data_IF_722670592071
#
_entry.id   IF_722670592071
#
_cell.length_a   1.000
_cell.length_b   1.000
_cell.length_c   1.000
_cell.angle_alpha   90.00
_cell.angle_beta   90.00
_cell.angle_gamma   90.00
#
_symmetry.space_group_name_H-M   'P 1'
#
loop_
_entity.id
_entity.type
_entity.pdbx_description
1 polymer ?
#
# COMPACT_ATOMS: atom_id res chain seq x y z
N UNK A 1 15.23 -18.71 -16.56
CA UNK A 1 16.02 -18.79 -15.71
C UNK A 1 15.12 -18.58 -14.50
N UNK A 2 15.38 -18.96 -12.94
CA UNK A 2 14.60 -18.59 -11.81
C UNK A 2 14.81 -17.17 -11.30
N UNK A 3 14.12 -16.29 -11.18
CA UNK A 3 14.60 -15.10 -10.23
C UNK A 3 14.90 -15.30 -8.77
N UNK A 4 16.12 -14.98 -8.49
CA UNK A 4 17.57 -14.72 -7.41
C UNK A 4 16.06 -13.68 -6.46
N UNK A 5 15.32 -13.84 -5.61
CA UNK A 5 14.98 -12.91 -4.58
C UNK A 5 15.57 -12.24 -3.02
N UNK A 6 16.10 -11.49 -2.43
CA UNK A 6 16.76 -11.37 -1.58
C UNK A 6 15.62 -10.30 -0.92
N UNK A 7 14.89 -11.65 0.59
CA UNK A 7 13.62 -10.84 1.05
C UNK A 7 14.56 -10.46 2.44
N UNK A 8 14.55 -8.58 2.64
CA UNK A 8 14.95 -8.42 4.08
C UNK A 8 13.21 -7.99 5.14
N UNK A 9 13.70 -8.29 6.23
CA UNK A 9 12.49 -8.62 7.17
C UNK A 9 11.77 -9.96 6.58
N UNK A 10 12.23 -10.78 6.68
CA UNK A 10 11.86 -12.30 6.25
C UNK A 10 11.27 -12.62 7.63
N UNK A 11 12.08 -12.72 8.38
CA UNK A 11 11.22 -13.29 10.01
C UNK A 11 10.05 -12.49 10.31
N UNK A 12 9.71 -11.19 9.88
CA UNK A 12 8.31 -10.18 10.35
C UNK A 12 7.07 -11.30 9.72
N UNK A 13 6.33 -10.86 10.20
CA UNK A 13 4.83 -11.03 10.17
C UNK A 13 3.76 -11.11 8.74
N UNK A 14 4.52 -9.87 7.89
CA UNK A 14 4.08 -9.68 6.18
C UNK A 14 5.79 -10.35 5.71
N UNK A 15 6.73 -10.41 6.17
CA UNK A 15 7.95 -11.56 5.65
C UNK A 15 7.55 -12.93 5.33
N UNK A 16 7.22 -13.43 6.83
CA UNK A 16 6.61 -14.53 6.31
C UNK A 16 5.53 -15.20 5.20
N UNK A 17 4.65 -14.23 5.36
CA UNK A 17 3.72 -14.28 4.42
C UNK A 17 3.90 -14.49 2.70
N UNK A 18 5.55 -13.26 2.77
CA UNK A 18 5.48 -12.91 1.38
C UNK A 18 6.64 -14.32 1.01
N UNK A 19 7.27 -14.88 2.14
CA UNK A 19 8.16 -15.67 1.50
C UNK A 19 7.66 -17.39 1.31
N UNK A 20 6.28 -17.21 1.74
CA UNK A 20 5.59 -18.56 1.92
C UNK A 20 4.87 -18.54 0.74
N UNK A 21 4.95 -17.16 -0.17
CA UNK A 21 3.86 -17.39 -1.55
C UNK A 21 5.60 -17.41 -2.49
N UNK A 22 6.36 -17.01 -2.09
CA UNK A 22 7.49 -16.68 -3.29
C UNK A 22 7.81 -18.85 -3.60
N UNK A 23 7.87 -19.38 -2.40
CA UNK A 23 8.21 -20.57 -2.29
C UNK A 23 7.24 -21.06 -3.21
N UNK A 24 5.60 -20.71 -3.49
CA UNK A 24 4.89 -21.12 -4.26
C UNK A 24 4.74 -20.52 -5.92
N UNK A 25 5.57 -19.53 -6.30
CA UNK A 25 5.36 -18.78 -7.28
C UNK A 25 6.61 -19.54 -8.51
N UNK A 26 6.01 -20.02 -9.58
CA UNK A 26 7.12 -20.50 -10.48
C UNK A 26 8.05 -19.81 -10.87
N UNK A 27 9.11 -20.04 -11.22
CA UNK A 27 10.01 -19.21 -11.65
C UNK A 27 11.03 -18.01 -10.44
N UNK A 28 10.51 -18.23 -9.38
CA UNK A 28 10.90 -17.23 -8.03
C UNK A 28 11.52 -18.53 -6.98
N UNK A 29 13.04 -17.82 -6.44
CA UNK A 29 13.51 -18.64 -5.65
C UNK A 29 13.77 -17.55 -4.47
N UNK A 30 13.40 -17.84 -3.08
CA UNK A 30 14.28 -16.81 -1.97
C UNK A 30 15.52 -17.49 -1.79
N UNK A 31 16.41 -16.66 -2.05
CA UNK A 31 17.91 -16.75 -2.21
C UNK A 31 18.34 -16.54 -0.94
N UNK A 32 18.05 -15.43 -0.53
CA UNK A 32 18.39 -14.71 1.29
C UNK A 32 17.13 -14.09 1.74
N UNK A 33 17.25 -14.40 2.94
CA UNK A 33 16.20 -13.50 4.08
C UNK A 33 17.43 -12.96 5.24
N UNK A 34 17.08 -11.64 4.79
CA UNK A 34 17.66 -10.81 5.97
C UNK A 34 16.60 -10.08 6.73
N UNK A 35 17.86 -9.92 8.35
CA UNK A 35 16.78 -9.55 9.71
C UNK A 35 17.17 -8.07 9.66
N UNK A 36 16.93 -7.79 11.32
CA UNK A 36 17.82 -6.35 11.78
C UNK A 36 19.00 -6.69 12.52
N UNK A 37 20.04 -7.66 11.75
CA UNK A 37 21.18 -8.05 11.78
C UNK A 37 21.76 -8.07 10.71
N UNK A 38 21.30 -8.79 9.71
CA UNK A 38 22.01 -8.89 8.86
C UNK A 38 22.55 -7.50 7.72
N UNK A 39 23.57 -7.98 7.07
CA UNK A 39 24.07 -6.59 6.18
C UNK A 39 23.46 -6.70 5.08
N UNK A 40 23.52 -5.47 4.43
CA UNK A 40 22.45 -5.38 3.03
C UNK A 40 23.52 -5.73 2.32
N UNK A 41 25.12 -5.85 2.35
CA UNK A 41 25.39 -6.36 1.08
C UNK A 41 25.35 -8.18 1.15
N UNK A 42 24.04 -8.68 1.75
CA UNK A 42 23.61 -9.70 1.36
C UNK A 42 22.43 -10.39 0.50
N UNK A 43 22.03 -8.79 0.18
CA UNK A 43 21.30 -8.64 -1.26
C UNK A 43 21.62 -8.65 -2.22
N UNK A 44 23.43 -8.94 -2.65
CA UNK A 44 24.53 -8.76 -3.73
C UNK A 44 23.84 -10.16 -4.19
N UNK A 45 23.82 -10.06 -5.46
CA UNK A 45 23.54 -11.00 -6.73
C UNK A 45 21.88 -11.50 -6.89
N UNK A 46 21.28 -11.21 -6.41
CA UNK A 46 19.23 -10.90 -6.22
C UNK A 46 19.22 -10.39 -7.65
N UNK A 47 18.31 -10.70 -7.90
CA UNK A 47 17.61 -10.60 -9.17
C UNK A 47 16.56 -9.28 -8.77
N UNK A 48 15.80 -9.46 -7.63
CA UNK A 48 14.68 -8.23 -7.01
C UNK A 48 15.00 -8.68 -5.61
N UNK A 49 14.89 -7.31 -4.90
CA UNK A 49 14.83 -7.01 -3.77
C UNK A 49 12.90 -7.08 -3.26
N UNK A 50 13.06 -7.74 -2.04
CA UNK A 50 11.69 -7.78 -1.68
C UNK A 50 11.93 -7.26 -0.25
N UNK A 51 11.21 -5.64 0.59
CA UNK A 51 11.22 -5.39 1.44
C UNK A 51 10.02 -5.72 2.28
N UNK A 52 9.84 -6.33 3.36
CA UNK A 52 9.12 -6.43 4.30
C UNK A 52 9.60 -6.25 5.62
N UNK A 53 10.44 -5.04 5.88
CA UNK A 53 11.46 -4.90 7.49
C UNK A 53 10.41 -3.50 8.26
N UNK A 54 11.30 -2.93 8.50
CA UNK A 54 10.55 -1.13 8.86
C UNK A 54 10.68 -0.28 8.44
N UNK A 55 9.58 1.06 8.97
CA UNK A 55 9.61 2.23 7.93
C UNK A 55 10.93 2.86 8.50
N UNK A 56 11.59 2.34 9.51
CA UNK A 56 13.11 3.34 9.76
C UNK A 56 14.17 2.56 8.55
N UNK A 57 14.40 1.26 8.39
CA UNK A 57 15.02 0.39 7.77
C UNK A 57 15.06 0.56 6.54
N UNK A 58 13.64 0.55 5.92
CA UNK A 58 13.26 0.31 4.38
C UNK A 58 13.95 1.39 3.40
N UNK A 59 14.13 2.52 4.36
CA UNK A 59 14.71 3.59 3.01
C UNK A 59 16.21 3.13 2.42
N UNK A 60 16.58 2.97 3.59
CA UNK A 60 18.54 2.24 3.25
C UNK A 60 18.25 0.81 2.40
N UNK A 61 17.13 0.25 2.52
CA UNK A 61 17.07 -1.15 1.77
C UNK A 61 16.83 -0.89 0.72
N UNK A 62 15.73 0.26 0.07
CA UNK A 62 15.28 0.69 -1.52
C UNK A 62 17.11 1.28 -1.73
N UNK A 63 17.55 2.55 -1.40
CA UNK A 63 18.50 2.79 -1.89
C UNK A 63 19.58 1.83 -2.00
N UNK A 64 20.30 0.98 -1.09
CA UNK A 64 21.10 -0.44 -1.51
C UNK A 64 20.60 -1.09 -2.51
N UNK A 65 19.26 -1.27 -3.11
CA UNK A 65 19.00 -2.05 -3.82
C UNK A 65 19.19 -1.16 -5.03
N UNK A 66 19.02 -0.15 -5.43
CA UNK A 66 18.97 1.06 -6.78
C UNK A 66 20.40 0.75 -6.83
N UNK A 67 20.96 1.50 -5.51
CA UNK A 67 22.34 1.44 -6.29
C UNK A 67 23.09 0.13 -7.10
N UNK A 68 22.36 -0.74 -6.61
CA UNK A 68 23.08 -1.97 -7.25
C UNK A 68 22.39 -2.42 -8.77
N UNK A 69 21.41 -1.58 -9.20
CA UNK A 69 20.79 -1.55 -10.14
C UNK A 69 19.83 -2.76 -10.06
N UNK A 70 19.46 -3.27 -8.71
CA UNK A 70 18.38 -4.60 -8.44
C UNK A 70 16.91 -3.36 -8.14
N UNK A 71 15.76 -4.26 -8.76
CA UNK A 71 14.61 -3.24 -8.69
C UNK A 71 14.21 -3.92 -7.21
N UNK A 72 13.19 -3.07 -6.78
CA UNK A 72 12.75 -3.53 -5.14
C UNK A 72 11.37 -3.39 -5.16
N UNK A 73 10.46 -4.41 -4.98
CA UNK A 73 9.30 -4.35 -4.04
C UNK A 73 8.94 -4.25 -2.24
N UNK A 74 8.54 -2.72 -2.63
CA UNK A 74 8.22 -2.59 -0.86
C UNK A 74 6.76 -2.74 -0.45
N UNK A 75 6.82 -3.60 0.54
CA UNK A 75 5.68 -3.66 1.57
C UNK A 75 5.64 -3.26 2.52
N UNK A 76 6.99 -2.67 3.19
CA UNK A 76 6.47 -1.91 4.80
C UNK A 76 6.26 -0.41 4.31
N UNK A 77 5.23 -0.31 5.29
CA UNK A 77 4.47 0.46 5.81
C UNK A 77 5.01 2.29 5.93
N UNK A 78 4.67 3.27 5.88
CA UNK A 78 5.47 4.85 6.45
C UNK A 78 6.14 5.22 5.10
N UNK A 79 5.59 4.79 4.11
CA UNK A 79 6.21 5.32 3.13
C UNK A 79 5.28 6.85 1.99
N UNK A 80 5.17 7.89 2.57
CA UNK A 80 4.49 8.98 2.26
C UNK A 80 5.06 9.70 0.79
N UNK A 81 4.05 9.96 -0.10
CA UNK A 81 4.44 10.89 -1.10
C UNK A 81 6.05 11.53 -1.41
N UNK A 82 6.13 12.55 -0.17
CA UNK A 82 7.44 13.42 0.38
C UNK A 82 8.19 12.48 0.40
N UNK A 83 8.39 11.24 0.78
CA UNK A 83 9.36 10.06 1.01
C UNK A 83 9.78 9.41 -0.34
N UNK A 84 8.53 9.06 -0.66
CA UNK A 84 9.10 8.73 -2.36
C UNK A 84 9.49 9.55 -3.14
N UNK A 85 9.42 10.69 -3.02
CA UNK A 85 10.03 11.90 -3.51
C UNK A 85 11.43 12.01 -3.91
N UNK A 86 12.10 11.73 -2.34
CA UNK A 86 13.52 11.79 -2.16
C UNK A 86 14.02 10.67 -3.08
N UNK A 87 13.38 9.32 -2.75
CA UNK A 87 14.26 8.23 -3.86
C UNK A 87 14.03 8.33 -5.43
N UNK A 88 12.75 8.56 -5.58
CA UNK A 88 12.83 9.02 -7.30
C UNK A 88 13.77 9.34 -7.76
N UNK A 89 14.09 10.65 -7.71
CA UNK A 89 15.40 10.80 -9.14
C UNK A 89 16.97 9.56 -8.60
N UNK A 90 16.83 8.42 -7.59
CA UNK A 90 18.01 7.97 -7.09
C UNK A 90 17.52 6.56 -8.68
N UNK A 91 16.25 6.06 -8.36
CA UNK A 91 15.31 4.89 -9.14
C UNK A 91 15.47 5.58 -10.33
N UNK A 92 14.91 6.51 -11.31
CA UNK A 92 15.09 7.25 -12.29
C UNK A 92 16.65 7.05 -13.23
N UNK A 93 17.74 7.47 -12.47
CA UNK A 93 19.15 7.63 -12.67
C UNK A 93 19.67 6.35 -12.79
N UNK A 94 18.99 5.22 -11.82
CA UNK A 94 19.60 3.56 -11.87
C UNK A 94 19.05 2.60 -13.57
N UNK A 95 17.80 3.73 -13.93
CA UNK A 95 17.29 2.81 -14.68
C UNK A 95 16.74 1.88 -13.64
N UNK A 96 16.37 1.51 -12.82
CA UNK A 96 15.85 0.26 -12.06
C UNK A 96 14.54 0.66 -11.73
N UNK A 97 13.39 0.08 -11.44
CA UNK A 97 12.10 -0.11 -10.78
C UNK A 97 12.00 -0.56 -9.29
N UNK A 98 11.38 0.62 -8.63
CA UNK A 98 10.99 0.67 -7.01
C UNK A 98 9.09 0.37 -7.42
N UNK A 99 8.64 -0.36 -6.59
CA UNK A 99 7.09 -0.65 -6.69
C UNK A 99 6.68 -0.43 -4.84
N UNK A 100 6.13 0.67 -4.66
CA UNK A 100 5.28 0.43 -3.32
C UNK A 100 4.17 -0.30 -3.43
N UNK A 101 4.09 -0.53 -2.10
CA UNK A 101 2.38 -1.38 -2.00
C UNK A 101 2.39 -1.42 -0.77
N UNK A 102 1.35 -0.19 -0.37
CA UNK A 102 0.86 -0.07 1.21
C UNK A 102 0.24 -1.75 1.78
N UNK A 103 -0.74 -2.43 0.81
CA UNK A 103 -1.30 -2.74 1.23
C UNK A 103 -1.25 -3.91 -0.12
N UNK A 104 -1.27 -5.45 0.22
CA UNK A 104 -1.24 -6.48 -0.60
C UNK A 104 -2.86 -6.95 -1.01
N UNK A 105 -3.77 -6.42 0.03
CA UNK A 105 -5.04 -7.26 -0.23
C UNK A 105 -5.79 -6.79 -1.79
N UNK A 106 -6.03 -7.67 -2.71
CA UNK A 106 -6.67 -6.80 -3.79
C UNK A 106 -8.40 -6.37 -3.60
N UNK A 107 -8.79 -7.18 -2.24
CA UNK A 107 -10.08 -6.35 -1.62
C UNK A 107 -10.43 -4.63 -1.44
N UNK A 108 -8.36 -4.74 -0.63
CA UNK A 108 -8.36 -3.49 -0.30
C UNK A 108 -8.16 -2.26 -1.58
N UNK A 109 -7.63 -2.74 -2.31
CA UNK A 109 -7.07 -1.75 -3.33
C UNK A 109 -8.69 -1.89 -4.12
N UNK A 110 -9.16 -2.90 -4.31
CA UNK A 110 -10.52 -2.51 -5.32
C UNK A 110 -11.14 -1.39 -4.37
N UNK A 111 -11.63 -1.61 -3.42
CA UNK A 111 -12.44 -1.08 -2.47
C UNK A 111 -11.61 0.36 -2.33
N UNK A 112 -10.82 0.74 -2.28
CA UNK A 112 -9.90 2.22 -2.36
C UNK A 112 -10.41 2.91 -3.62
N UNK A 113 -9.95 1.95 -5.15
CA UNK A 113 -10.41 2.76 -6.08
C UNK A 113 -11.49 2.53 -6.64
N UNK A 114 -12.85 1.58 -6.12
CA UNK A 114 -14.30 1.81 -6.07
C UNK A 114 -14.69 3.36 -5.54
N UNK A 115 -14.29 3.37 -4.67
CA UNK A 115 -14.39 4.51 -3.54
C UNK A 115 -13.95 6.00 -4.12
N UNK A 116 -12.52 5.83 -4.56
CA UNK A 116 -12.33 7.03 -6.21
C UNK A 116 -13.20 7.05 -7.26
N UNK A 117 -13.28 6.24 -7.77
CA UNK A 117 -14.64 6.18 -9.00
C UNK A 117 -15.71 6.82 -8.62
N UNK A 118 -16.49 6.67 -7.12
CA UNK A 118 -17.74 7.00 -6.68
C UNK A 118 -17.67 8.78 -6.22
N UNK A 119 -16.19 9.07 -5.78
CA UNK A 119 -16.17 10.57 -5.25
C UNK A 119 -16.62 11.34 -5.99
N UNK A 120 -16.34 11.73 -7.50
CA UNK A 120 -17.30 13.18 -8.25
C UNK A 120 -18.47 12.63 -8.25
N UNK A 121 -19.16 12.13 -8.03
CA UNK A 121 -20.55 11.95 -7.32
C UNK A 121 -21.19 12.54 -6.26
N UNK A 122 -20.43 12.42 -5.28
CA UNK A 122 -20.94 12.87 -3.81
C UNK A 122 -20.18 13.69 -3.20
N UNK A 123 -21.15 15.01 -2.51
CA UNK A 123 -20.58 16.18 -1.89
C UNK A 123 -20.09 15.69 -0.82
N UNK A 124 -19.80 14.91 0.02
CA UNK A 124 -19.69 14.42 0.94
C UNK A 124 -19.08 13.28 1.09
N UNK A 125 -17.85 12.86 2.06
CA UNK A 125 -17.28 11.20 2.33
C UNK A 125 -16.85 11.37 3.78
N UNK A 126 -16.68 10.27 4.25
CA UNK A 126 -16.11 10.19 5.30
C UNK A 126 -15.48 8.66 5.28
N UNK A 127 -14.35 8.36 6.44
CA UNK A 127 -13.84 7.22 6.17
C UNK A 127 -13.77 6.68 7.40
N UNK A 128 -13.83 5.54 8.14
CA UNK A 128 -14.20 4.69 9.35
C UNK A 128 -13.16 3.37 8.86
N UNK A 129 -12.87 3.40 9.56
CA UNK A 129 -11.29 2.55 9.74
C UNK A 129 -10.76 1.80 11.44
N UNK A 130 -11.06 0.29 11.03
CA UNK A 130 -10.42 -0.32 12.15
C UNK A 130 -9.43 -1.32 12.35
N UNK A 131 -8.56 -1.44 13.14
CA UNK A 131 -7.30 -2.22 12.98
C UNK A 131 -7.62 -3.10 14.69
N UNK A 132 -6.72 -4.16 15.04
CA UNK A 132 -6.29 -4.38 16.13
C UNK A 132 -5.64 -3.31 16.86
N UNK A 133 -5.96 -3.64 18.63
CA UNK A 133 -5.22 -2.41 19.44
C UNK A 133 -3.67 -2.63 19.92
N UNK A 134 -3.07 -3.48 18.97
CA UNK A 134 -1.85 -3.60 18.76
C UNK A 134 -1.34 -2.61 17.61
N UNK A 135 -1.89 -2.29 16.85
CA UNK A 135 -1.51 -1.04 15.74
C UNK A 135 -1.33 0.48 16.14
N UNK A 136 -0.41 0.79 16.28
CA UNK A 136 0.13 2.28 16.49
C UNK A 136 -0.29 4.01 16.14
N UNK A 137 -0.22 3.38 14.58
CA UNK A 137 -0.40 4.50 13.32
C UNK A 137 -2.65 5.15 13.32
N UNK A 138 -2.35 5.58 13.31
CA UNK A 138 -3.89 6.68 13.32
C UNK A 138 -3.86 7.66 12.55
N UNK A 139 -4.19 8.05 11.53
CA UNK A 139 -5.13 7.02 10.58
C UNK A 139 -4.31 5.88 10.15
N UNK A 140 -4.48 4.72 9.57
CA UNK A 140 -4.32 3.89 8.54
C UNK A 140 -3.33 4.15 7.53
N UNK A 141 -2.68 3.50 7.09
CA UNK A 141 -1.76 4.02 5.56
C UNK A 141 -3.14 3.47 4.37
N UNK A 142 -3.42 2.59 4.40
CA UNK A 142 -4.95 2.78 3.49
C UNK A 142 -5.83 3.33 3.53
N UNK A 143 -6.31 3.75 4.89
CA UNK A 143 -7.39 5.06 4.76
C UNK A 143 -6.59 6.16 4.02
N UNK A 144 -5.24 6.67 4.58
CA UNK A 144 -4.86 8.25 4.25
C UNK A 144 -4.82 7.81 2.35
N UNK A 145 -4.05 6.68 2.02
CA UNK A 145 -4.14 6.54 0.85
C UNK A 145 -5.63 6.14 0.01
N UNK A 146 -6.43 6.13 0.76
CA UNK A 146 -7.99 5.88 0.15
C UNK A 146 -8.36 7.67 0.01
N UNK A 147 -8.37 8.18 0.87
CA UNK A 147 -9.01 9.10 1.16
C UNK A 147 -8.10 10.76 0.09
N UNK A 148 -6.40 10.35 -0.11
CA UNK A 148 -6.08 10.75 -1.47
C UNK A 148 -6.35 10.43 -2.51
N UNK A 149 -7.12 9.42 -2.82
CA UNK A 149 -7.38 8.53 -4.03
C UNK A 149 -8.75 9.41 -4.75
N UNK A 150 -9.61 9.80 -3.40
CA UNK A 150 -11.12 10.39 -4.05
C UNK A 150 -11.07 11.35 -3.85
N UNK A 151 -9.75 12.27 -3.00
CA UNK A 151 -10.12 13.68 -3.23
C UNK A 151 -9.47 14.03 -4.69
N UNK A 152 -8.07 13.34 -5.31
CA UNK A 152 -7.85 13.20 -6.45
C UNK A 152 -8.42 13.08 -7.75
N UNK A 153 -10.02 11.98 -7.32
CA UNK A 153 -10.87 11.40 -8.31
C UNK A 153 -11.72 12.52 -8.71
N UNK A 154 -11.81 13.63 -7.73
CA UNK A 154 -12.55 15.03 -7.46
C UNK A 154 -12.28 16.19 -7.97
N UNK A 155 -11.11 16.41 -7.97
CA UNK A 155 -10.75 17.51 -8.50
C UNK A 155 -11.47 18.90 -9.07
N UNK A 156 -12.02 18.25 -9.91
CA UNK A 156 -12.97 19.67 -10.82
C UNK A 156 -14.44 19.93 -10.19
N UNK A 157 -14.94 19.35 -9.06
CA UNK A 157 -15.59 19.13 -8.08
C UNK A 157 -15.43 20.10 -6.84
N UNK A 158 -14.31 19.85 -6.66
CA UNK A 158 -13.48 20.92 -5.49
C UNK A 158 -13.78 20.06 -4.00
N UNK A 159 -13.80 20.66 -2.94
CA UNK A 159 -13.41 19.85 -1.80
C UNK A 159 -14.42 18.81 -1.27
N UNK A 160 -14.51 17.98 -0.41
CA UNK A 160 -15.72 17.62 0.40
C UNK A 160 -16.81 18.49 1.09
N UNK A 161 -17.58 18.37 1.46
CA UNK A 161 -18.41 19.14 2.36
C UNK A 161 -18.30 18.65 3.58
N UNK A 162 -17.22 18.94 4.39
CA UNK A 162 -17.10 18.43 6.25
C UNK A 162 -17.02 19.33 7.03
N UNK A 163 -18.38 19.48 7.78
CA UNK A 163 -19.10 20.52 8.63
C UNK A 163 -18.28 20.17 9.78
N UNK A 164 -17.68 20.89 11.19
CA UNK A 164 -17.51 20.78 12.27
C UNK A 164 -16.55 20.25 12.33
N UNK A 165 -15.23 19.94 11.71
CA UNK A 165 -13.97 19.21 11.50
C UNK A 165 -12.98 19.82 12.31
N UNK A 166 -12.85 21.13 13.47
CA UNK A 166 -13.06 21.78 14.56
C UNK A 166 -13.15 20.61 16.10
N UNK A 167 -13.76 19.97 15.67
CA UNK A 167 -14.25 19.23 16.80
C UNK A 167 -13.79 18.01 16.58
N UNK A 168 -13.02 17.45 17.64
CA UNK A 168 -12.03 16.15 17.83
C UNK A 168 -13.08 15.23 17.83
N UNK A 169 -14.45 14.95 17.35
CA UNK A 169 -15.07 13.85 17.57
C UNK A 169 -15.35 13.49 16.25
N UNK A 170 -15.07 14.23 15.03
CA UNK A 170 -15.35 14.62 13.61
C UNK A 170 -14.44 13.89 13.02
N UNK A 171 -12.93 13.18 13.98
CA UNK A 171 -12.16 12.25 13.04
C UNK A 171 -10.62 13.32 12.93
N UNK A 172 -9.80 12.75 12.38
CA UNK A 172 -8.70 13.14 11.73
C UNK A 172 -8.85 13.73 10.06
N UNK A 173 -8.32 14.85 9.84
CA UNK A 173 -8.53 14.79 8.21
C UNK A 173 -7.35 15.29 7.46
N UNK A 174 -7.66 14.39 6.61
CA UNK A 174 -6.81 13.58 5.81
C UNK A 174 -7.22 14.35 4.17
N UNK A 175 -6.61 15.05 3.93
CA UNK A 175 -6.81 16.02 2.49
C UNK A 175 -8.35 16.21 2.74
N UNK A 176 -8.62 16.86 3.39
CA UNK A 176 -9.91 17.19 3.47
C UNK A 176 -11.07 16.53 3.81
N UNK A 177 -10.81 14.86 3.97
CA UNK A 177 -12.13 13.54 4.30
C UNK A 177 -11.90 13.65 5.94
N UNK A 178 -12.53 13.66 6.86
CA UNK A 178 -12.67 12.97 7.57
C UNK A 178 -12.66 11.42 7.76
N UNK A 179 -11.45 10.99 8.68
CA UNK A 179 -11.34 9.90 9.17
C UNK A 179 -11.23 9.37 10.59
N UNK A 180 -11.81 8.30 10.89
CA UNK A 180 -12.34 7.91 12.19
C UNK A 180 -11.53 6.08 12.18
N UNK A 181 -10.82 6.29 13.31
CA UNK A 181 -10.45 5.38 13.81
C UNK A 181 -10.36 4.70 14.82
N UNK A 182 -10.31 3.27 15.02
CA UNK A 182 -10.93 2.12 15.78
C UNK A 182 -10.01 1.58 16.39
N UNK A 183 -9.44 1.02 17.28
CA UNK A 183 -8.67 -0.13 17.82
C UNK A 183 -9.35 -1.05 18.58
N UNK A 184 -9.38 -2.26 18.10
CA UNK A 184 -10.03 -3.60 18.94
C UNK A 184 -9.91 -4.19 19.15
N UNK A 185 -10.10 -5.26 19.87
CA UNK A 185 -9.81 -6.64 20.13
C UNK A 185 -10.96 -7.57 18.92
N UNK A 186 -9.71 -8.66 18.62
CA UNK A 186 -10.55 -9.76 17.21
C UNK A 186 -10.39 -9.10 15.91
N UNK A 187 -10.26 -7.33 15.37
CA UNK A 187 -10.32 -7.29 14.23
C UNK A 187 -8.42 -6.91 14.20
N UNK A 188 -8.79 -7.91 12.25
CA UNK A 188 -7.37 -7.46 11.75
C UNK A 188 -7.16 -6.00 11.14
N UNK A 189 -8.18 -5.83 10.10
CA UNK A 189 -8.37 -4.74 9.48
C UNK A 189 -9.60 -4.35 8.72
N UNK A 190 -10.10 -3.45 8.87
CA UNK A 190 -11.52 -2.80 8.45
C UNK A 190 -11.18 -1.77 7.67
N UNK A 191 -12.43 -1.36 6.66
CA UNK A 191 -12.19 0.49 6.30
C UNK A 191 -13.87 0.21 5.36
N UNK A 192 -14.55 1.46 6.15
CA UNK A 192 -15.62 1.72 5.38
C UNK A 192 -15.53 2.92 4.63
N UNK A 193 -15.47 3.21 3.53
CA UNK A 193 -15.87 4.55 2.92
C UNK A 193 -17.36 5.21 2.41
N UNK A 194 -17.55 5.80 3.15
CA UNK A 194 -18.86 6.44 3.15
C UNK A 194 -18.77 7.26 2.49
N UNK A 195 -19.86 7.37 1.56
CA UNK A 195 -20.19 8.68 0.73
C UNK A 195 -21.75 9.41 0.45
N UNK A 196 -21.76 10.62 1.03
CA UNK A 196 -23.41 10.97 1.19
C UNK A 196 -23.78 11.50 0.24
N UNK A 197 -25.01 12.15 -0.37
CA UNK A 197 -25.62 12.80 -0.72
C UNK A 197 -26.92 13.24 -0.46
N UNK A 198 -27.81 13.93 -1.01
CA UNK A 198 -29.03 14.45 -0.88
C UNK A 198 -30.47 13.10 -1.48
N UNK A 199 -30.66 12.13 0.18
CA UNK A 199 -31.35 11.66 -0.20
C UNK A 199 -30.57 10.42 -0.08
N UNK A 200 -29.58 10.23 -0.64
CA UNK A 200 -28.77 8.80 -0.76
C UNK A 200 -27.23 8.58 0.22
N UNK A 201 -26.97 7.16 0.13
CA UNK A 201 -25.38 7.02 0.44
C UNK A 201 -25.14 5.82 0.18
N UNK A 202 -23.70 5.65 -0.10
CA UNK A 202 -23.24 4.44 -1.08
C UNK A 202 -21.96 4.15 -0.12
N UNK A 203 -22.28 2.79 0.74
CA UNK A 203 -20.79 2.25 1.48
C UNK A 203 -20.38 1.29 1.20
N UNK A 204 -18.96 1.69 0.89
CA UNK A 204 -17.68 0.20 0.67
C UNK A 204 -16.99 -0.12 1.61
N UNK A 205 -17.75 -1.09 2.11
CA UNK A 205 -16.86 -1.82 2.97
C UNK A 205 -15.85 -3.12 2.51
N UNK A 206 -14.73 -2.78 3.31
CA UNK A 206 -13.68 -4.02 3.24
C UNK A 206 -13.28 -4.65 4.52
N UNK A 207 -13.45 -5.88 4.53
CA UNK A 207 -12.89 -6.61 5.97
C UNK A 207 -11.85 -7.63 5.63
N UNK A 208 -10.70 -7.26 6.38
CA UNK A 208 -9.91 -8.42 6.53
C UNK A 208 -9.89 -9.30 7.61
N UNK A 209 -9.91 -10.36 7.26
CA UNK A 209 -10.30 -11.78 8.35
C UNK A 209 -9.50 -12.89 8.04
N UNK A 210 -8.04 -12.72 7.65
CA UNK A 210 -7.08 -13.40 7.11
C UNK A 210 -5.90 -12.45 6.58
N UNK A 211 -4.96 -12.52 7.30
CA UNK A 211 -4.31 -11.47 6.35
C UNK A 211 -3.12 -12.74 5.13
N UNK A 212 -2.85 -14.15 5.39
CA UNK A 212 -2.49 -14.52 5.06
C UNK A 212 -3.11 -14.78 3.40
N UNK A 213 -4.35 -15.16 3.36
CA UNK A 213 -5.08 -15.70 2.68
C UNK A 213 -5.06 -14.23 1.72
N UNK A 214 -5.76 -12.88 2.64
CA UNK A 214 -6.37 -11.93 1.91
C UNK A 214 -4.76 -11.21 1.23
N UNK A 215 -3.54 -11.65 1.49
CA UNK A 215 -2.24 -10.71 1.18
C UNK A 215 -1.90 -11.49 -0.16
N UNK A 216 -1.75 -13.27 -0.13
CA UNK A 216 -1.20 -13.96 -0.85
C UNK A 216 -1.61 -13.27 -3.07
N UNK A 217 -2.68 -13.28 -2.84
CA UNK A 217 -3.01 -12.94 -4.38
C UNK A 217 -2.30 -11.53 -4.81
N UNK A 218 -2.19 -10.68 -3.91
CA UNK A 218 -1.74 -9.44 -4.53
C UNK A 218 -0.46 -9.62 -4.57
N UNK A 219 0.37 -10.44 -3.22
CA UNK A 219 2.05 -10.55 -3.34
C UNK A 219 2.19 -11.47 -4.82
N UNK A 220 1.24 -12.31 -5.14
CA UNK A 220 1.56 -13.04 -6.51
C UNK A 220 1.69 -12.15 -7.98
N UNK A 221 0.97 -11.34 -7.87
CA UNK A 221 0.46 -10.06 -8.59
C UNK A 221 2.21 -8.99 -8.55
N UNK A 222 2.30 -8.80 -7.65
CA UNK A 222 3.41 -7.92 -7.56
C UNK A 222 4.80 -8.10 -7.46
N UNK A 223 5.05 -9.23 -7.02
CA UNK A 223 6.65 -10.06 -7.54
C UNK A 223 6.69 -10.02 -8.16
N UNK A 224 5.91 -10.61 -10.04
CA UNK A 224 6.51 -10.69 -10.90
C UNK A 224 6.40 -9.08 -11.66
N UNK A 225 5.59 -8.37 -11.08
CA UNK A 225 5.45 -6.71 -12.28
C UNK A 225 6.78 -6.68 -11.60
N UNK A 226 7.21 -6.43 -10.26
CA UNK A 226 8.11 -5.65 -9.58
C UNK A 226 9.84 -5.67 -10.12
N UNK A 227 9.78 -7.27 -10.82
CA UNK A 227 10.90 -7.58 -11.53
C UNK A 227 11.20 -7.14 -12.91
N UNK A 228 10.09 -7.14 -13.40
CA UNK A 228 10.03 -6.11 -14.61
C UNK A 228 9.80 -4.22 -14.66
N UNK A 229 9.29 -4.37 -13.52
CA UNK A 229 8.79 -2.53 -13.12
C UNK A 229 10.39 -1.66 -13.54
N UNK A 230 9.86 -0.41 -14.23
CA UNK A 230 10.90 0.29 -14.51
C UNK A 230 10.30 2.06 -13.51
N UNK A 231 11.04 2.80 -12.65
CA UNK A 231 10.57 3.73 -12.45
C UNK A 231 9.75 3.58 -11.13
N UNK A 232 8.87 4.20 -10.45
CA UNK A 232 8.21 4.46 -9.52
C UNK A 232 6.99 4.36 -9.44
N UNK A 233 6.63 3.00 -9.64
CA UNK A 233 5.06 2.50 -9.05
C UNK A 233 4.52 2.47 -7.33
N UNK A 234 3.36 3.01 -7.00
CA UNK A 234 2.39 2.99 -5.74
C UNK A 234 1.63 2.76 -6.09
N UNK A 235 1.00 1.55 -5.49
CA UNK A 235 -0.74 0.81 -5.14
C UNK A 235 -0.74 0.07 -5.82
N UNK A 236 -1.13 -1.17 -5.19
CA UNK A 236 -1.90 -2.40 -6.13
C UNK A 236 -2.48 -1.57 -7.28
N UNK A 237 -3.41 -1.07 -6.74
CA UNK A 237 -4.40 -0.82 -7.90
C UNK A 237 -4.18 -0.40 -9.42
N UNK A 238 -2.52 -0.11 -9.01
CA UNK A 238 -1.83 0.34 -10.57
C UNK A 238 -1.21 -0.82 -11.21
N UNK A 239 -1.60 -2.43 -10.61
CA UNK A 239 -1.50 -3.13 -11.38
C UNK A 239 -2.44 -4.65 -11.83
N UNK A 240 -3.44 -4.00 -11.37
CA UNK A 240 -4.85 -4.60 -11.82
C UNK A 240 -5.52 -3.97 -12.89
N UNK A 241 -6.33 -4.23 -13.42
CA UNK A 241 -7.16 -3.53 -14.83
C UNK A 241 -8.63 -3.51 -13.88
N UNK A 242 -8.89 -3.13 -13.09
CA UNK A 242 -10.21 -2.80 -12.49
C UNK A 242 -11.76 -2.36 -13.50
N UNK A 243 -11.23 -2.37 -14.83
CA UNK A 243 -12.24 -2.02 -15.74
C UNK A 243 -13.05 -0.99 -15.53
N UNK A 244 -12.58 0.24 -14.65
CA UNK A 244 -13.55 1.08 -14.28
C UNK A 244 -12.71 2.26 -14.94
N UNK A 245 -13.20 2.65 -16.49
CA UNK A 245 -12.15 3.50 -17.27
C UNK A 245 -12.64 4.67 -16.91
N UNK A 246 -11.99 6.27 -16.65
CA UNK A 246 -12.66 7.37 -16.15
C UNK A 246 -12.83 7.73 -17.94
N UNK A 247 -14.12 8.32 -18.10
CA UNK A 247 -14.11 8.94 -19.53
C UNK A 247 -13.32 10.05 -19.70
N UNK A 248 -12.35 10.31 -20.66
CA UNK A 248 -11.95 10.83 -21.07
C UNK A 248 -12.40 12.17 -21.71
#
# INVERSE_FOLDING_TARGET
>A
MTTQVALVGGTGSLGRIIHGVIDQLDGFEVRSVLGSASDLAEIDGADLVVDASTPAASIDVVRAAVERGINVLVGTSGWSQERIALVRPLVESAGTGAVFIPNFSLGSALGSALAAAAAPFFPSAEIVEAHHERKIDSPSGTAVRTAELMVAAREAQGPFQAPHVDQRARGQQVAGVPVHSLRRPGVIAKQEAILSGPGESLTIVHDTVDSAAAYAPGIRLAVPFARDARGVVVGLENLVDIGIRARS
#
